data_IF_236544569869
#
_entry.id   IF_236544569869
#
_cell.length_a   1.000
_cell.length_b   1.000
_cell.length_c   1.000
_cell.angle_alpha   90.00
_cell.angle_beta   90.00
_cell.angle_gamma   90.00
#
_symmetry.space_group_name_H-M   'P 1'
#
loop_
_entity.id
_entity.type
_entity.pdbx_description
1 polymer ?
#
# COMPACT_ATOMS: atom_id res chain seq x y z
N UNK A 1 62.05 43.14 -29.92
CA UNK A 1 62.38 42.34 -29.11
C UNK A 1 60.43 42.01 -28.79
N UNK A 2 59.73 41.74 -29.14
CA UNK A 2 58.14 41.90 -29.23
C UNK A 2 57.69 40.51 -28.24
N UNK A 3 57.35 40.37 -26.80
CA UNK A 3 57.42 38.99 -25.85
C UNK A 3 56.61 37.97 -26.66
N UNK A 4 56.47 37.05 -27.04
CA UNK A 4 55.81 35.70 -27.86
C UNK A 4 54.74 35.68 -25.82
N UNK A 5 53.90 35.98 -25.70
CA UNK A 5 53.04 35.90 -24.38
C UNK A 5 52.22 34.50 -24.53
N UNK A 6 52.77 33.59 -23.78
CA UNK A 6 52.17 31.66 -24.20
C UNK A 6 50.63 31.90 -23.73
N UNK A 7 50.01 32.03 -24.62
CA UNK A 7 48.37 31.83 -24.39
C UNK A 7 47.79 30.34 -24.42
N UNK A 8 49.25 29.51 -24.03
CA UNK A 8 48.56 27.85 -24.19
C UNK A 8 47.96 27.87 -22.63
N UNK A 9 48.26 28.36 -21.27
CA UNK A 9 47.88 27.72 -20.24
C UNK A 9 46.60 28.30 -20.36
N UNK A 10 45.79 29.04 -20.55
CA UNK A 10 44.50 29.66 -20.30
C UNK A 10 43.50 28.55 -21.28
N UNK A 11 43.88 27.92 -22.51
CA UNK A 11 43.19 26.99 -23.18
C UNK A 11 42.95 25.69 -22.65
N UNK A 12 43.84 25.37 -21.70
CA UNK A 12 44.04 24.22 -21.37
C UNK A 12 42.81 24.00 -20.20
N UNK A 13 43.40 25.39 -19.01
CA UNK A 13 42.31 25.61 -18.03
C UNK A 13 40.81 25.76 -18.30
N UNK A 14 40.35 26.14 -19.20
CA UNK A 14 38.94 26.00 -20.05
C UNK A 14 38.57 24.75 -20.43
N UNK A 15 39.16 24.25 -21.22
CA UNK A 15 39.07 22.53 -21.53
C UNK A 15 39.38 21.71 -20.56
N UNK A 16 39.76 22.04 -19.11
CA UNK A 16 39.72 21.28 -17.79
C UNK A 16 38.29 21.63 -16.96
N UNK A 17 37.76 22.99 -17.07
CA UNK A 17 36.91 23.29 -16.67
C UNK A 17 35.58 23.00 -16.96
N UNK A 18 35.72 22.52 -18.60
CA UNK A 18 34.34 21.67 -19.17
C UNK A 18 34.31 20.71 -19.12
N UNK A 19 35.36 19.61 -19.21
CA UNK A 19 35.38 18.58 -19.10
C UNK A 19 34.76 18.08 -18.07
N UNK A 20 35.41 19.15 -16.78
CA UNK A 20 35.38 18.98 -15.07
C UNK A 20 33.41 19.14 -14.91
N UNK A 21 33.36 20.51 -15.52
CA UNK A 21 31.68 20.70 -15.77
C UNK A 21 30.44 19.30 -16.09
N UNK A 22 30.69 18.52 -17.70
CA UNK A 22 30.55 18.20 -18.36
C UNK A 22 30.23 16.56 -17.57
N UNK A 23 31.32 16.13 -16.67
CA UNK A 23 31.61 14.99 -16.40
C UNK A 23 30.75 14.83 -15.01
N UNK A 24 30.74 15.75 -14.49
CA UNK A 24 30.05 16.12 -12.82
C UNK A 24 28.28 15.60 -13.25
N UNK A 25 28.31 16.52 -14.32
CA UNK A 25 26.94 16.39 -14.94
C UNK A 25 26.26 15.06 -15.19
N UNK A 26 27.12 14.29 -16.09
CA UNK A 26 26.87 13.66 -16.37
C UNK A 26 26.83 12.20 -15.01
N UNK A 27 28.01 12.45 -14.21
CA UNK A 27 28.20 11.36 -13.14
C UNK A 27 26.50 11.81 -12.38
N UNK A 28 26.36 12.84 -11.76
CA UNK A 28 25.20 13.34 -11.49
C UNK A 28 23.93 12.86 -12.03
N UNK A 29 23.88 12.63 -13.23
CA UNK A 29 22.70 12.03 -14.10
C UNK A 29 23.00 10.78 -14.29
N UNK A 30 23.85 10.20 -13.62
CA UNK A 30 23.94 8.32 -13.86
C UNK A 30 23.72 7.93 -12.27
N UNK A 31 24.33 8.88 -11.13
CA UNK A 31 24.29 8.38 -9.92
C UNK A 31 22.93 8.47 -9.79
N UNK A 32 21.91 9.17 -10.23
CA UNK A 32 20.60 9.60 -9.94
C UNK A 32 19.82 8.85 -10.36
N UNK A 33 20.07 8.00 -11.53
CA UNK A 33 19.65 6.85 -12.36
C UNK A 33 19.75 5.54 -11.52
N UNK A 34 21.26 5.43 -10.92
CA UNK A 34 21.68 4.31 -10.17
C UNK A 34 20.98 4.25 -8.61
N UNK A 35 21.04 5.72 -8.12
CA UNK A 35 20.42 5.82 -6.88
C UNK A 35 18.84 5.68 -7.00
N UNK A 36 18.48 5.64 -8.09
CA UNK A 36 16.60 5.62 -8.40
C UNK A 36 16.30 4.59 -9.01
N UNK A 37 17.41 3.51 -8.76
CA UNK A 37 17.02 2.39 -9.38
C UNK A 37 17.52 1.43 -7.89
N UNK A 38 18.53 1.51 -7.11
CA UNK A 38 18.25 1.08 -5.93
C UNK A 38 17.46 1.57 -4.58
N UNK A 39 17.06 2.55 -5.10
CA UNK A 39 16.45 3.18 -3.82
C UNK A 39 14.63 2.86 -4.57
N UNK A 40 14.56 2.53 -5.74
CA UNK A 40 13.43 2.52 -5.74
C UNK A 40 11.65 2.12 -5.67
N UNK A 41 12.38 0.76 -3.88
CA UNK A 41 11.83 0.03 -3.13
C UNK A 41 11.84 0.48 -1.78
N UNK A 42 12.80 1.68 -1.34
CA UNK A 42 13.19 1.87 0.40
C UNK A 42 12.26 2.75 0.95
N UNK A 43 10.45 2.97 0.58
CA UNK A 43 9.60 3.28 1.97
C UNK A 43 9.05 2.08 2.13
N UNK A 44 8.80 1.11 2.42
CA UNK A 44 8.47 0.33 3.05
C UNK A 44 7.66 -0.96 2.46
N UNK A 45 8.42 -1.34 1.40
CA UNK A 45 8.40 -2.28 0.65
C UNK A 45 8.08 -3.71 1.71
N UNK A 46 7.16 -4.08 2.35
CA UNK A 46 6.69 -5.19 3.32
C UNK A 46 6.55 -5.79 1.77
N UNK A 47 6.96 -7.60 1.52
CA UNK A 47 6.91 -8.12 0.50
C UNK A 47 5.46 -8.05 0.38
N UNK A 48 5.06 -8.50 -1.20
CA UNK A 48 3.41 -8.64 -1.51
C UNK A 48 3.10 -9.54 -0.51
N UNK A 49 3.85 -11.12 -0.35
CA UNK A 49 3.11 -11.80 0.20
C UNK A 49 3.35 -11.63 2.16
N UNK A 50 3.81 -11.04 2.36
CA UNK A 50 3.47 -10.45 3.61
C UNK A 50 1.87 -10.07 3.96
N UNK A 51 1.55 -9.60 2.80
CA UNK A 51 0.10 -8.88 3.15
C UNK A 51 -0.75 -9.66 3.16
N UNK A 52 -0.57 -11.35 2.59
CA UNK A 52 -1.65 -12.07 2.76
C UNK A 52 -1.62 -12.72 4.18
N UNK A 53 -3.05 -12.94 4.83
CA UNK A 53 -3.29 -13.47 5.81
C UNK A 53 -3.71 -11.50 6.67
N UNK A 54 -3.66 -10.95 5.98
CA UNK A 54 -3.75 -9.28 7.10
C UNK A 54 -5.48 -9.09 6.60
N UNK A 55 -5.80 -8.31 7.21
CA UNK A 55 -6.91 -7.90 7.56
C UNK A 55 -6.51 -6.30 7.48
N UNK A 56 -7.49 -5.64 6.45
CA UNK A 56 -7.63 -3.99 6.02
C UNK A 56 -9.09 -3.68 6.17
N UNK A 57 -9.08 -2.19 5.90
CA UNK A 57 -10.55 -1.85 5.32
C UNK A 57 -10.83 -1.58 3.70
N UNK A 58 -11.74 -1.34 2.89
CA UNK A 58 -12.03 -1.07 1.37
C UNK A 58 -12.02 0.36 1.56
N UNK A 59 -11.43 1.40 0.99
CA UNK A 59 -11.61 2.53 0.67
C UNK A 59 -12.09 2.93 -0.11
N UNK A 60 -12.46 2.37 -1.42
CA UNK A 60 -12.79 2.38 -2.34
C UNK A 60 -14.46 2.25 -2.78
N UNK A 61 -15.49 2.55 -3.62
CA UNK A 61 -16.68 1.95 -3.94
C UNK A 61 -16.64 0.18 -3.72
N UNK A 62 -17.91 -0.38 -4.18
CA UNK A 62 -18.02 -1.67 -4.47
C UNK A 62 -16.53 -2.40 -4.99
N UNK A 63 -15.69 -3.52 -4.50
CA UNK A 63 -14.53 -4.01 -4.93
C UNK A 63 -15.16 -5.03 -6.01
N UNK A 64 -14.95 -5.01 -7.19
CA UNK A 64 -14.81 -5.71 -8.38
C UNK A 64 -14.23 -7.33 -8.76
N UNK A 65 -15.29 -8.17 -8.59
CA UNK A 65 -15.16 -9.72 -8.76
C UNK A 65 -13.85 -9.96 -10.00
N UNK A 66 -13.28 -10.78 -9.28
CA UNK A 66 -11.79 -11.49 -9.92
C UNK A 66 -12.68 -12.63 -11.38
N UNK A 67 -12.33 -11.71 -12.54
CA UNK A 67 -12.74 -12.73 -13.34
C UNK A 67 -14.07 -12.09 -14.28
N UNK A 68 -14.95 -10.89 -14.06
CA UNK A 68 -16.00 -10.59 -14.30
C UNK A 68 -15.28 -9.39 -15.78
N UNK A 69 -16.07 -9.33 -16.80
CA UNK A 69 -15.69 -8.80 -18.05
C UNK A 69 -14.64 -7.90 -17.65
N UNK A 70 -13.62 -7.62 -18.06
CA UNK A 70 -12.71 -6.26 -17.82
C UNK A 70 -12.92 -5.76 -18.57
N UNK A 71 -13.79 -5.24 -19.17
CA UNK A 71 -13.97 -4.91 -20.71
C UNK A 71 -13.00 -3.42 -20.47
N UNK A 72 -11.92 -3.31 -21.11
CA UNK A 72 -11.03 -2.61 -20.97
C UNK A 72 -10.72 -0.95 -20.19
N UNK A 73 -11.99 -0.42 -20.01
CA UNK A 73 -11.53 0.40 -18.53
C UNK A 73 -12.12 -0.56 -17.41
N UNK A 74 -10.12 -0.51 -16.71
CA UNK A 74 -9.90 -1.38 -15.72
C UNK A 74 -10.21 -0.96 -14.64
N UNK A 75 -11.79 -0.80 -13.66
CA UNK A 75 -11.78 -0.20 -12.49
C UNK A 75 -11.92 -1.68 -11.22
N UNK A 76 -10.71 -1.44 -10.23
CA UNK A 76 -10.32 -1.94 -9.80
C UNK A 76 -10.35 -1.44 -8.23
N UNK A 77 -10.33 -2.32 -7.34
CA UNK A 77 -11.12 -1.54 -5.77
C UNK A 77 -9.65 -1.17 -5.10
N UNK A 78 -9.42 -0.53 -4.04
CA UNK A 78 -8.83 -0.08 -3.27
C UNK A 78 -8.87 -0.67 -1.60
N UNK A 79 -7.96 -0.82 -1.11
CA UNK A 79 -8.29 -1.50 0.63
C UNK A 79 -7.06 -0.77 1.02
N UNK A 80 -7.14 -0.30 2.21
CA UNK A 80 -6.04 0.08 3.42
C UNK A 80 -5.76 -0.81 4.18
N UNK A 81 -4.28 -2.09 4.26
CA UNK A 81 -4.57 -3.07 4.97
C UNK A 81 -3.31 -2.73 5.66
N UNK A 82 -3.29 -3.32 7.11
CA UNK A 82 -2.39 -3.03 7.98
C UNK A 82 -1.25 -4.28 8.04
N UNK A 83 0.29 -3.87 7.60
CA UNK A 83 1.08 -4.88 7.21
C UNK A 83 1.37 -5.53 8.97
N UNK A 84 2.16 -6.61 8.81
CA UNK A 84 2.88 -7.56 10.32
C UNK A 84 2.77 -6.16 11.54
N UNK A 85 4.05 -5.49 10.88
CA UNK A 85 4.72 -4.23 11.34
C UNK A 85 3.71 -2.73 11.75
N UNK A 86 2.37 -2.91 12.06
CA UNK A 86 1.23 -1.92 12.19
C UNK A 86 1.86 -0.51 10.94
N UNK A 87 2.01 -1.05 9.91
CA UNK A 87 2.04 0.31 9.02
C UNK A 87 0.74 0.20 7.96
N UNK A 88 0.24 1.26 8.05
CA UNK A 88 -1.33 1.28 6.95
C UNK A 88 -0.47 1.38 5.32
N UNK A 89 -1.06 0.48 4.45
CA UNK A 89 -0.95 0.25 2.89
C UNK A 89 -1.70 0.45 2.48
N UNK A 90 -1.73 1.37 1.34
CA UNK A 90 -2.73 1.31 -0.25
C UNK A 90 -3.09 0.42 -0.91
N UNK A 91 -3.37 -0.96 -1.29
CA UNK A 91 -3.33 -1.47 -2.33
C UNK A 91 -4.55 -1.87 -3.29
N UNK A 92 -4.46 -1.88 -4.32
CA UNK A 92 -5.34 -2.32 -5.15
C UNK A 92 -6.08 -3.72 -5.20
N UNK A 93 -6.99 -4.05 -5.29
CA UNK A 93 -7.42 -5.25 -4.95
C UNK A 93 -8.61 -5.51 -5.55
N UNK A 94 -9.09 -6.98 -5.80
CA UNK A 94 -10.08 -7.67 -6.40
C UNK A 94 -11.23 -8.71 -5.40
N UNK A 95 -12.13 -8.81 -5.40
CA UNK A 95 -12.87 -9.68 -4.94
C UNK A 95 -13.03 -11.03 -5.29
N UNK A 96 -12.54 -12.27 -4.15
CA UNK A 96 -12.32 -13.06 -4.06
C UNK A 96 -13.67 -13.77 -5.45
N UNK A 97 -13.15 -14.85 -5.89
CA UNK A 97 -14.50 -15.59 -7.27
C UNK A 97 -15.06 -15.86 -6.61
N UNK A 98 -16.47 -15.64 -7.24
CA UNK A 98 -17.65 -16.40 -6.51
C UNK A 98 -18.24 -16.18 -5.35
N UNK A 99 -17.27 -15.33 -4.37
CA UNK A 99 -17.92 -14.46 -3.51
C UNK A 99 -18.36 -13.30 -3.42
N UNK A 100 -19.19 -13.08 -1.97
CA UNK A 100 -19.75 -11.72 -1.74
C UNK A 100 -18.46 -10.26 -2.41
N UNK A 101 -19.11 -9.58 -3.11
CA UNK A 101 -18.34 -7.98 -3.29
C UNK A 101 -17.97 -7.52 -2.31
N UNK A 102 -17.05 -6.91 -1.76
CA UNK A 102 -16.35 -6.03 -0.41
C UNK A 102 -17.55 -4.29 -0.73
N UNK A 103 -18.06 -3.65 -0.06
CA UNK A 103 -18.24 -2.39 0.39
C UNK A 103 -17.45 -1.73 0.53
N UNK A 104 -17.21 -0.29 0.48
CA UNK A 104 -16.85 0.66 1.41
C UNK A 104 -16.75 0.60 2.81
N UNK A 105 -15.69 0.77 3.17
CA UNK A 105 -15.47 0.61 5.20
C UNK A 105 -16.03 -0.40 5.55
N UNK A 106 -16.01 -2.04 4.59
CA UNK A 106 -15.92 -3.14 5.04
C UNK A 106 -15.07 -3.87 5.73
N UNK A 107 -14.90 -4.40 6.69
CA UNK A 107 -13.16 -5.14 6.83
C UNK A 107 -13.30 -6.05 5.32
N UNK A 108 -11.79 -6.23 5.49
CA UNK A 108 -11.12 -7.43 4.47
C UNK A 108 -10.61 -7.97 4.90
N UNK A 109 -10.35 -9.20 4.31
CA UNK A 109 -9.39 -10.46 4.27
C UNK A 109 -8.37 -10.52 3.23
N UNK A 110 -7.15 -10.17 2.95
CA UNK A 110 -6.16 -10.70 1.96
C UNK A 110 -6.10 -11.88 1.90
N UNK A 111 -6.71 -12.63 0.95
CA UNK A 111 -6.37 -14.03 0.48
C UNK A 111 -5.28 -14.64 -0.41
N UNK A 112 -5.16 -13.40 -1.14
CA UNK A 112 -3.64 -13.93 -2.84
C UNK A 112 -3.82 -12.77 -3.46
N UNK A 113 -2.38 -13.13 -4.03
CA UNK A 113 -1.82 -11.59 -4.61
C UNK A 113 -1.39 -12.85 -6.26
N UNK A 114 -1.63 -11.87 -7.45
CA UNK A 114 -1.45 -11.83 -8.65
C UNK A 114 -0.22 -10.94 -8.85
N UNK A 115 0.68 -11.80 -8.97
CA UNK A 115 1.74 -10.69 -9.48
C UNK A 115 1.80 -10.51 -11.35
N UNK A 116 1.03 -11.25 -12.27
CA UNK A 116 1.17 -10.40 -13.62
C UNK A 116 0.32 -9.55 -13.67
N UNK A 117 -0.90 -9.02 -12.76
CA UNK A 117 -1.72 -8.16 -12.44
C UNK A 117 -1.50 -6.87 -11.88
N UNK A 118 -0.67 -7.41 -10.45
CA UNK A 118 -0.35 -6.91 -9.18
C UNK A 118 -1.07 -6.67 -8.20
N UNK A 119 -2.23 -7.37 -8.51
CA UNK A 119 -3.75 -7.01 -7.91
C UNK A 119 -3.92 -8.04 -6.62
N UNK A 120 -4.22 -7.83 -5.77
CA UNK A 120 -4.51 -8.51 -4.37
C UNK A 120 -6.31 -8.90 -4.19
N UNK A 121 -6.15 -9.97 -3.87
CA UNK A 121 -7.55 -10.74 -3.60
C UNK A 121 -7.71 -10.64 -2.99
N UNK A 122 -9.30 -10.26 -2.09
CA UNK A 122 -10.19 -9.43 -0.89
C UNK A 122 -11.13 -10.71 -1.13
N UNK A 123 -11.51 -11.17 0.12
CA UNK A 123 -12.34 -11.39 0.78
C UNK A 123 -13.28 -10.74 1.79
N UNK A 124 -14.56 -10.45 2.55
CA UNK A 124 -14.76 -9.90 3.17
C UNK A 124 -14.64 -10.47 4.86
N UNK A 125 -14.01 -10.28 5.76
CA UNK A 125 -13.49 -10.99 6.59
C UNK A 125 -14.96 -10.96 7.78
N UNK A 126 -15.03 -11.95 8.49
CA UNK A 126 -16.29 -12.18 9.33
C UNK A 126 -17.40 -12.97 8.62
N UNK A 127 -17.52 -12.84 6.97
CA UNK A 127 -18.42 -13.30 6.14
C UNK A 127 -18.38 -15.22 5.90
N UNK A 128 -19.63 -15.88 5.59
CA UNK A 128 -19.66 -16.44 5.42
C UNK A 128 -18.82 -17.52 4.34
N UNK A 129 -18.42 -16.93 3.32
CA UNK A 129 -17.09 -16.83 2.41
C UNK A 129 -16.11 -17.08 3.37
N UNK A 130 -15.65 -16.08 3.79
CA UNK A 130 -14.53 -16.53 4.99
C UNK A 130 -14.41 -17.41 5.83
N UNK A 131 -15.37 -17.46 6.49
CA UNK A 131 -15.39 -19.22 7.11
C UNK A 131 -15.32 -20.19 6.63
N UNK A 132 -16.03 -20.40 5.00
CA UNK A 132 -15.68 -21.61 4.33
C UNK A 132 -14.38 -21.25 3.69
N UNK A 133 -13.85 -20.29 3.21
CA UNK A 133 -12.15 -20.19 2.49
C UNK A 133 -11.25 -20.36 4.37
N UNK A 134 -11.26 -20.60 4.86
CA UNK A 134 -10.34 -20.78 6.17
C UNK A 134 -10.62 -22.44 6.41
N UNK A 135 -11.78 -23.15 6.52
CA UNK A 135 -11.93 -24.61 6.26
C UNK A 135 -11.48 -25.33 5.08
N UNK A 136 -10.83 -24.62 4.10
CA UNK A 136 -10.76 -25.26 2.62
C UNK A 136 -8.66 -25.05 2.95
N UNK A 137 -8.52 -24.08 3.92
CA UNK A 137 -7.10 -23.65 3.90
C UNK A 137 -6.21 -23.85 5.25
N UNK A 138 -7.27 -24.80 6.12
CA UNK A 138 -6.60 -24.90 7.13
C UNK A 138 -5.21 -24.96 8.19
N UNK A 139 -4.62 -25.51 6.70
CA UNK A 139 -3.24 -25.52 6.60
C UNK A 139 -2.32 -24.36 6.82
N UNK A 140 -2.67 -23.58 5.32
CA UNK A 140 -2.19 -22.73 5.56
C UNK A 140 -2.34 -21.51 6.24
N UNK A 141 -3.54 -21.22 7.08
CA UNK A 141 -3.90 -20.19 8.17
C UNK A 141 -3.07 -20.61 9.56
N UNK A 142 -2.68 -21.73 9.54
CA UNK A 142 -2.01 -21.76 10.78
C UNK A 142 -0.83 -20.64 10.45
N UNK A 143 -0.29 -20.72 8.86
CA UNK A 143 0.99 -19.44 8.39
C UNK A 143 0.59 -18.11 8.96
N UNK A 144 -1.04 -17.70 8.86
CA UNK A 144 -1.54 -16.62 8.67
C UNK A 144 -1.91 -16.13 10.48
N UNK A 145 -2.29 -16.51 11.21
CA UNK A 145 -2.69 -16.53 12.04
C UNK A 145 -1.76 -15.33 12.70
N UNK A 146 -0.60 -15.60 12.96
CA UNK A 146 0.18 -14.63 13.97
C UNK A 146 -0.01 -13.16 13.20
N UNK A 147 -0.02 -13.60 11.85
CA UNK A 147 -0.40 -11.96 11.09
C UNK A 147 -1.49 -11.48 11.15
N UNK A 148 -2.78 -12.31 10.84
CA UNK A 148 -4.13 -11.68 11.34
C UNK A 148 -4.07 -11.56 12.62
N UNK A 149 -3.80 -11.65 13.73
CA UNK A 149 -4.08 -10.96 15.07
C UNK A 149 -2.86 -9.61 15.16
N UNK A 150 -1.77 -9.67 14.70
CA UNK A 150 -1.25 -8.22 14.52
C UNK A 150 -1.71 -7.38 14.20
N UNK A 151 -2.51 -7.81 12.53
CA UNK A 151 -3.32 -6.86 11.72
C UNK A 151 -4.55 -6.25 12.64
N UNK A 152 -5.73 -6.99 13.06
CA UNK A 152 -6.73 -7.20 14.09
C UNK A 152 -6.45 -5.61 15.48
N UNK A 153 -5.01 -6.08 16.06
CA UNK A 153 -4.86 -4.87 17.53
C UNK A 153 -4.30 -3.95 16.55
N UNK A 154 -3.60 -3.74 15.37
CA UNK A 154 -3.13 -2.41 14.56
C UNK A 154 -4.29 -1.58 14.42
N UNK A 155 -5.38 -2.46 13.71
CA UNK A 155 -6.94 -1.72 13.38
C UNK A 155 -7.39 -1.12 14.43
N UNK A 156 -7.65 -2.15 15.65
CA UNK A 156 -8.33 -1.77 17.02
C UNK A 156 -7.58 -0.29 17.77
N UNK A 157 -6.39 -0.60 17.90
CA UNK A 157 -5.73 0.56 18.04
C UNK A 157 -5.71 2.20 17.80
N UNK A 158 -6.43 2.28 16.51
CA UNK A 158 -6.61 2.97 15.69
C UNK A 158 -7.97 3.25 15.27
N UNK A 159 -8.46 2.50 15.56
CA UNK A 159 -10.16 2.79 15.40
C UNK A 159 -10.69 3.92 16.78
N UNK A 160 -10.96 5.15 15.80
CA UNK A 160 -11.35 5.97 17.05
C UNK A 160 -12.81 5.28 18.05
N UNK A 161 -12.32 5.61 18.87
CA UNK A 161 -12.97 5.69 20.19
C UNK A 161 -14.46 5.42 19.32
N UNK A 162 -15.10 4.43 20.08
CA UNK A 162 -16.62 4.14 19.87
C UNK A 162 -17.28 5.17 20.64
N UNK A 163 -18.06 6.22 19.19
CA UNK A 163 -18.69 7.25 19.71
C UNK A 163 -19.62 6.54 21.33
N UNK A 164 -19.24 7.33 21.95
CA UNK A 164 -20.39 6.75 23.05
C UNK A 164 -22.12 7.58 22.71
N UNK A 165 -22.65 6.64 22.21
CA UNK A 165 -23.80 7.39 21.75
C UNK A 165 -24.95 8.31 23.14
N UNK A 166 -25.40 8.91 23.07
CA UNK A 166 -25.60 9.90 24.03
C UNK A 166 -25.99 9.01 25.22
N UNK A 167 -25.80 9.17 26.12
CA UNK A 167 -26.47 8.47 27.37
C UNK A 167 -28.27 8.67 27.48
N UNK A 168 -29.06 7.08 27.43
CA UNK A 168 -29.91 7.11 27.68
C UNK A 168 -30.37 7.59 29.18
N UNK A 169 -30.82 8.94 29.49
CA UNK A 169 -31.07 9.31 31.01
C UNK A 169 -30.52 9.94 31.52
N UNK A 170 -31.59 11.27 31.35
CA UNK A 170 -32.32 12.16 31.67
C UNK A 170 -33.58 12.77 31.51
N UNK A 171 -34.34 11.74 31.86
CA UNK A 171 -35.72 12.46 31.49
C UNK A 171 -36.15 13.48 32.89
N UNK A 172 -35.50 14.69 32.81
CA UNK A 172 -36.27 15.70 33.71
C UNK A 172 -37.49 15.55 34.03
N UNK A 173 -37.74 15.59 35.10
CA UNK A 173 -39.45 15.67 35.36
C UNK A 173 -39.87 16.81 35.74
N UNK A 174 -40.66 17.09 35.00
CA UNK A 174 -41.58 18.56 34.57
C UNK A 174 -42.27 18.64 36.39
N UNK A 175 -41.48 19.65 36.64
CA UNK A 175 -42.14 20.35 37.71
C UNK A 175 -43.33 21.55 37.38
N UNK A 176 -44.59 21.34 37.12
CA UNK A 176 -45.48 21.72 37.34
C UNK A 176 -45.56 22.76 37.72
N UNK A 177 -46.38 23.76 37.29
CA UNK A 177 -46.98 25.33 38.90
C UNK A 177 -48.36 25.19 37.85
#
# INVERSE_FOLDING_TARGET
>A
LIGRASLAPAGAFLAALGIGAFGSLLLTRFTSRILGAMFRESTTATSPEELLGCVGEVISGQVPEAGGELKRTASFGRAHVYTSHGTLLQIPCVAHPGCRLPLKREPVFVTGYDPERRLYTVLVHESEDYVAYLHGHAGEMARFESRLQKSLRAREARAPEPVQGPTPGQHEPDKGV
#
